data_IF_527115736560
#
_entry.id   IF_527115736560
#
_cell.length_a   1.000
_cell.length_b   1.000
_cell.length_c   1.000
_cell.angle_alpha   90.00
_cell.angle_beta   90.00
_cell.angle_gamma   90.00
#
_symmetry.space_group_name_H-M   'P 1'
#
loop_
_entity.id
_entity.type
_entity.pdbx_description
1 polymer ?
#
# COMPACT_ATOMS: atom_id res chain seq x y z
N UNK A 1 -27.72 -25.34 -25.56
CA UNK A 1 -26.99 -24.56 -26.03
C UNK A 1 -25.93 -24.30 -24.78
N UNK A 2 -24.58 -23.65 -24.65
CA UNK A 2 -23.45 -23.67 -23.84
C UNK A 2 -23.99 -22.95 -22.43
N UNK A 3 -24.04 -23.02 -21.29
CA UNK A 3 -24.76 -22.36 -20.21
C UNK A 3 -23.49 -21.79 -19.92
N UNK A 4 -24.03 -20.17 -19.41
CA UNK A 4 -23.32 -19.40 -18.62
C UNK A 4 -23.28 -18.97 -17.74
N UNK A 5 -22.35 -19.51 -16.56
CA UNK A 5 -22.51 -18.93 -14.81
C UNK A 5 -22.18 -17.86 -14.52
N UNK A 6 -23.13 -17.14 -13.98
CA UNK A 6 -22.64 -15.63 -13.51
C UNK A 6 -22.40 -15.89 -11.57
N UNK A 7 -21.29 -15.37 -11.55
CA UNK A 7 -20.56 -15.71 -10.09
C UNK A 7 -20.72 -14.14 -9.28
N UNK A 8 -21.27 -14.25 -8.86
CA UNK A 8 -21.77 -13.25 -7.88
C UNK A 8 -21.74 -11.40 -9.18
N UNK A 9 -22.45 -11.52 -9.77
CA UNK A 9 -23.22 -10.76 -10.21
C UNK A 9 -24.83 -10.35 -9.62
N UNK A 10 -25.59 -9.06 -9.52
CA UNK A 10 -26.52 -8.56 -9.04
C UNK A 10 -27.36 -9.58 -9.64
N UNK A 11 -28.69 -9.80 -9.45
CA UNK A 11 -29.92 -10.16 -10.28
C UNK A 11 -30.42 -9.33 -11.63
N UNK A 12 -30.09 -7.98 -11.24
CA UNK A 12 -30.68 -7.17 -12.34
C UNK A 12 -29.33 -7.47 -13.78
N UNK A 13 -28.25 -7.70 -13.52
CA UNK A 13 -27.57 -8.08 -14.77
C UNK A 13 -28.05 -9.33 -15.15
N UNK A 14 -28.33 -10.14 -14.43
CA UNK A 14 -28.83 -11.83 -14.78
C UNK A 14 -30.38 -11.42 -15.34
N UNK A 15 -31.03 -10.70 -15.02
CA UNK A 15 -32.05 -10.27 -15.93
C UNK A 15 -31.79 -9.90 -17.52
N UNK A 16 -30.90 -8.51 -17.19
CA UNK A 16 -30.24 -8.03 -18.40
C UNK A 16 -29.63 -9.20 -20.01
N UNK A 17 -29.11 -10.29 -18.98
CA UNK A 17 -28.57 -11.11 -19.90
C UNK A 17 -29.53 -12.24 -20.59
N UNK A 18 -30.64 -12.34 -19.43
CA UNK A 18 -31.87 -13.29 -20.03
C UNK A 18 -32.39 -12.51 -21.44
N UNK A 19 -33.14 -11.36 -20.84
CA UNK A 19 -33.49 -10.75 -21.90
C UNK A 19 -33.21 -10.74 -23.45
N UNK A 20 -31.33 -10.96 -23.60
CA UNK A 20 -30.57 -11.01 -24.69
C UNK A 20 -30.55 -12.16 -25.10
N UNK A 21 -31.21 -13.16 -24.52
CA UNK A 21 -31.25 -14.45 -24.69
C UNK A 21 -30.18 -15.37 -24.38
N UNK A 22 -28.98 -15.09 -23.40
CA UNK A 22 -28.56 -15.74 -23.43
C UNK A 22 -28.81 -16.96 -22.49
N UNK A 23 -28.15 -18.22 -22.56
CA UNK A 23 -28.44 -18.83 -21.21
C UNK A 23 -27.87 -19.07 -20.43
N UNK A 24 -28.20 -18.00 -19.27
CA UNK A 24 -27.32 -17.69 -18.08
C UNK A 24 -28.25 -18.70 -16.90
N UNK A 25 -27.22 -18.63 -15.81
CA UNK A 25 -27.72 -19.22 -14.25
C UNK A 25 -26.46 -18.28 -13.60
N UNK A 26 -27.42 -17.71 -12.36
CA UNK A 26 -26.66 -17.08 -11.45
C UNK A 26 -26.28 -17.91 -10.20
N UNK A 27 -25.17 -17.73 -9.52
CA UNK A 27 -25.11 -18.26 -7.98
C UNK A 27 -23.88 -16.85 -7.54
N UNK A 28 -23.80 -17.42 -6.37
CA UNK A 28 -22.68 -16.40 -5.63
C UNK A 28 -21.56 -17.41 -4.44
N UNK A 29 -20.81 -16.34 -4.18
CA UNK A 29 -19.52 -17.43 -3.94
C UNK A 29 -20.43 -17.10 -1.90
N UNK A 30 -19.63 -18.01 -1.22
CA UNK A 30 -19.25 -17.86 0.23
C UNK A 30 -19.25 -16.52 0.80
N UNK A 31 -18.76 -15.88 -0.33
CA UNK A 31 -17.81 -14.54 0.60
C UNK A 31 -18.72 -13.59 0.26
N UNK A 32 -20.62 -13.68 -0.74
CA UNK A 32 -21.23 -12.88 -1.12
C UNK A 32 -22.39 -13.41 -0.15
N UNK A 33 -22.60 -14.63 -0.53
CA UNK A 33 -24.07 -14.92 0.34
C UNK A 33 -24.07 -15.08 1.80
N UNK A 34 -22.64 -15.56 2.36
CA UNK A 34 -22.41 -16.16 3.69
C UNK A 34 -22.60 -17.17 4.04
N UNK A 35 -22.84 -18.20 3.02
CA UNK A 35 -23.14 -19.94 3.11
C UNK A 35 -21.77 -20.54 3.45
N UNK A 36 -21.84 -21.56 3.85
CA UNK A 36 -20.58 -22.60 3.28
C UNK A 36 -21.02 -23.62 2.55
N UNK A 37 -20.77 -23.66 1.19
CA UNK A 37 -21.12 -24.40 0.36
C UNK A 37 -20.08 -24.70 -0.73
N UNK A 38 -20.06 -25.96 -1.28
CA UNK A 38 -19.46 -25.93 -2.50
C UNK A 38 -19.65 -25.59 -3.79
N UNK A 39 -18.66 -24.76 -4.57
CA UNK A 39 -18.99 -23.87 -5.81
C UNK A 39 -19.11 -25.01 -7.01
N UNK A 40 -20.25 -25.39 -7.48
CA UNK A 40 -20.60 -26.19 -7.99
C UNK A 40 -20.83 -25.62 -9.60
N UNK A 41 -19.91 -25.77 -10.55
CA UNK A 41 -20.61 -24.92 -12.16
C UNK A 41 -21.74 -25.86 -12.31
N UNK A 42 -22.45 -25.47 -12.83
CA UNK A 42 -23.61 -26.71 -14.27
C UNK A 42 -22.79 -27.71 -15.06
N UNK A 43 -23.28 -28.82 -15.01
CA UNK A 43 -22.29 -30.03 -16.20
C UNK A 43 -22.26 -29.87 -17.24
N UNK A 44 -23.32 -28.88 -18.12
CA UNK A 44 -23.22 -27.89 -19.54
C UNK A 44 -22.46 -26.52 -19.52
N UNK A 45 -22.13 -26.15 -18.30
CA UNK A 45 -21.37 -24.66 -18.09
C UNK A 45 -20.04 -24.85 -18.92
N UNK A 46 -20.10 -24.02 -19.83
CA UNK A 46 -18.66 -23.12 -20.75
C UNK A 46 -17.95 -22.22 -20.28
N UNK A 47 -18.95 -21.04 -19.87
CA UNK A 47 -17.99 -20.38 -19.88
C UNK A 47 -18.66 -19.81 -18.33
N UNK A 48 -17.87 -19.30 -17.90
CA UNK A 48 -18.07 -18.63 -16.21
C UNK A 48 -17.65 -16.83 -16.09
N UNK A 49 -18.51 -16.30 -15.71
CA UNK A 49 -18.34 -14.71 -15.44
C UNK A 49 -18.10 -14.71 -13.92
N UNK A 50 -16.87 -13.95 -13.38
CA UNK A 50 -16.65 -13.60 -12.07
C UNK A 50 -16.56 -12.32 -11.89
N UNK A 51 -17.39 -12.07 -10.94
CA UNK A 51 -17.18 -10.17 -10.42
C UNK A 51 -16.32 -10.94 -9.07
N UNK A 52 -14.85 -10.32 -8.73
CA UNK A 52 -13.92 -10.68 -7.71
C UNK A 52 -13.91 -9.37 -7.07
N UNK A 53 -15.30 -8.77 -6.16
CA UNK A 53 -14.99 -7.15 -5.60
C UNK A 53 -15.71 -7.73 -4.30
N UNK A 54 -14.85 -7.93 -3.34
CA UNK A 54 -15.03 -9.03 -2.25
C UNK A 54 -14.44 -8.38 -0.88
N UNK A 55 -15.13 -7.66 0.39
CA UNK A 55 -14.45 -7.64 1.47
C UNK A 55 -14.43 -8.30 2.63
N UNK A 56 -14.69 -9.49 2.14
CA UNK A 56 -14.69 -10.48 3.47
C UNK A 56 -12.93 -11.13 3.90
N UNK A 57 -12.42 -11.92 4.47
CA UNK A 57 -11.31 -12.01 5.55
C UNK A 57 -11.13 -13.44 5.03
N UNK A 58 -12.37 -14.13 5.03
CA UNK A 58 -12.52 -15.89 4.75
C UNK A 58 -11.19 -16.03 3.94
N UNK A 59 -10.24 -16.86 4.08
CA UNK A 59 -8.76 -17.80 3.43
C UNK A 59 -9.53 -18.75 2.91
N UNK A 60 -10.56 -19.58 3.53
CA UNK A 60 -10.43 -21.17 3.60
C UNK A 60 -11.63 -21.52 2.94
N UNK A 61 -12.24 -20.42 2.02
CA UNK A 61 -13.74 -20.52 1.43
C UNK A 61 -13.47 -20.79 0.54
N UNK A 62 -13.99 -22.07 -0.25
CA UNK A 62 -13.89 -22.37 -1.44
C UNK A 62 -12.60 -23.00 -1.94
N UNK A 63 -11.81 -23.87 -0.79
CA UNK A 63 -10.59 -24.26 -0.71
C UNK A 63 -10.48 -25.85 -1.64
N UNK A 64 -10.37 -25.64 -2.69
CA UNK A 64 -10.15 -26.54 -3.38
C UNK A 64 -11.47 -26.59 -4.83
N UNK A 65 -12.36 -25.84 -4.34
CA UNK A 65 -13.16 -25.80 -5.18
C UNK A 65 -12.82 -25.56 -6.90
N UNK A 66 -11.70 -24.77 -6.95
CA UNK A 66 -10.91 -24.46 -7.79
C UNK A 66 -10.81 -25.25 -9.43
N UNK A 67 -10.71 -26.96 -8.53
CA UNK A 67 -10.65 -28.22 -9.44
C UNK A 67 -11.63 -28.00 -10.63
N UNK A 68 -13.49 -27.63 -10.02
CA UNK A 68 -13.91 -27.57 -10.59
C UNK A 68 -14.09 -26.66 -11.92
N UNK A 69 -13.79 -25.27 -11.82
CA UNK A 69 -12.90 -24.54 -12.81
C UNK A 69 -12.34 -24.75 -13.77
N UNK A 70 -11.23 -25.44 -13.56
CA UNK A 70 -10.06 -26.00 -14.00
C UNK A 70 -10.40 -26.54 -15.25
N UNK A 71 -11.05 -27.84 -14.14
CA UNK A 71 -11.70 -28.62 -15.61
C UNK A 71 -12.57 -28.17 -17.23
N UNK A 72 -13.19 -27.02 -16.74
CA UNK A 72 -14.07 -26.17 -17.79
C UNK A 72 -13.14 -25.61 -18.41
N UNK A 73 -11.98 -25.23 -18.27
CA UNK A 73 -10.85 -24.51 -18.75
C UNK A 73 -10.02 -25.39 -19.51
N UNK A 74 -9.42 -26.38 -19.12
CA UNK A 74 -9.08 -27.76 -19.26
C UNK A 74 -9.87 -28.80 -20.82
N UNK A 75 -11.27 -28.39 -20.71
CA UNK A 75 -12.47 -29.05 -21.55
C UNK A 75 -12.61 -27.74 -22.41
N UNK A 76 -11.89 -26.80 -22.68
CA UNK A 76 -12.25 -25.55 -24.10
C UNK A 76 -12.93 -24.60 -23.57
N UNK A 77 -13.20 -24.87 -21.83
CA UNK A 77 -14.27 -22.97 -21.44
C UNK A 77 -13.09 -21.97 -21.10
N UNK A 78 -14.13 -21.19 -20.68
CA UNK A 78 -13.53 -19.98 -20.67
C UNK A 78 -14.03 -19.63 -19.01
N UNK A 79 -13.03 -18.74 -18.32
CA UNK A 79 -13.51 -17.83 -17.59
C UNK A 79 -12.95 -16.57 -17.48
N UNK A 80 -13.66 -15.67 -17.15
CA UNK A 80 -13.96 -13.98 -17.44
C UNK A 80 -14.29 -13.61 -15.92
N UNK A 81 -12.83 -13.12 -15.04
CA UNK A 81 -12.67 -12.44 -13.79
C UNK A 81 -12.86 -10.75 -13.92
N UNK A 82 -13.60 -10.60 -13.55
CA UNK A 82 -13.85 -9.12 -13.16
C UNK A 82 -12.99 -8.16 -11.65
N UNK A 83 -11.92 -8.04 -12.12
CA UNK A 83 -11.08 -7.97 -10.91
C UNK A 83 -10.94 -6.40 -9.69
N UNK A 84 -11.84 -6.53 -8.72
CA UNK A 84 -12.58 -5.76 -8.40
C UNK A 84 -11.90 -5.24 -6.99
N UNK A 85 -12.28 -4.90 -5.86
CA UNK A 85 -11.74 -4.86 -4.53
C UNK A 85 -11.58 -5.54 -4.49
N UNK A 86 -10.75 -6.75 -4.08
CA UNK A 86 -10.60 -8.22 -3.37
C UNK A 86 -9.13 -8.45 -3.35
N UNK A 87 -9.32 -9.58 -2.76
CA UNK A 87 -7.55 -10.36 -2.36
C UNK A 87 -7.29 -11.48 -3.14
N UNK A 88 -5.76 -11.36 -3.39
CA UNK A 88 -5.24 -12.48 -4.08
C UNK A 88 -6.57 -14.31 -3.97
N UNK A 89 -6.32 -14.41 -2.91
CA UNK A 89 -6.90 -15.51 -2.72
C UNK A 89 -8.51 -16.11 -2.92
N UNK A 90 -9.61 -14.61 -2.99
CA UNK A 90 -11.04 -14.91 -3.59
C UNK A 90 -10.85 -15.18 -5.40
N UNK A 91 -9.78 -14.65 -5.59
CA UNK A 91 -9.41 -15.72 -7.19
C UNK A 91 -8.93 -16.33 -7.29
N UNK A 92 -8.09 -17.00 -6.44
CA UNK A 92 -6.86 -18.08 -6.92
C UNK A 92 -7.62 -19.50 -5.94
N UNK A 93 -8.81 -19.22 -5.06
CA UNK A 93 -9.41 -20.53 -4.55
C UNK A 93 -10.48 -20.52 -5.64
N UNK A 94 -11.26 -19.79 -6.43
CA UNK A 94 -12.08 -20.22 -7.76
C UNK A 94 -11.14 -20.38 -9.39
N UNK A 95 -10.21 -19.85 -9.38
CA UNK A 95 -10.17 -20.17 -11.03
C UNK A 95 -8.10 -21.22 -10.70
N UNK A 96 -7.62 -21.25 -9.38
CA UNK A 96 -6.49 -22.05 -9.36
C UNK A 96 -5.74 -21.16 -8.70
N UNK A 97 -4.41 -21.55 -8.54
CA UNK A 97 -3.07 -21.10 -8.24
C UNK A 97 -2.32 -20.41 -9.54
N UNK A 98 -2.21 -18.86 -9.64
CA UNK A 98 -1.03 -18.97 -11.10
C UNK A 98 0.17 -18.06 -10.36
N UNK A 99 1.16 -18.88 -11.03
CA UNK A 99 3.01 -18.93 -10.31
C UNK A 99 2.76 -16.90 -10.75
N UNK A 100 3.70 -16.51 -9.75
CA UNK A 100 3.79 -14.97 -9.49
C UNK A 100 2.28 -13.97 -10.05
N UNK A 101 1.21 -14.50 -9.60
CA UNK A 101 0.24 -13.96 -9.77
C UNK A 101 0.30 -12.91 -8.45
N UNK A 102 0.23 -11.37 -8.68
CA UNK A 102 0.01 -10.44 -7.10
C UNK A 102 -0.55 -9.77 -7.41
N UNK A 103 -1.42 -9.41 -6.65
CA UNK A 103 -2.15 -7.97 -6.72
C UNK A 103 -1.52 -6.77 -5.94
N UNK A 104 -1.00 -6.21 -6.60
CA UNK A 104 -0.48 -4.55 -6.56
C UNK A 104 -1.32 -3.46 -6.72
N UNK A 105 -1.82 -2.91 -6.01
CA UNK A 105 -2.69 -1.33 -5.67
C UNK A 105 -2.34 -0.73 -6.91
N UNK A 106 -2.73 -0.23 -8.38
CA UNK A 106 -2.82 0.45 -9.49
C UNK A 106 -3.68 1.79 -9.05
N UNK A 107 -2.55 2.95 -8.56
CA UNK A 107 -3.52 4.37 -8.25
C UNK A 107 -4.03 5.25 -9.33
N UNK A 108 -3.52 4.56 -10.39
CA UNK A 108 -4.34 5.63 -11.74
C UNK A 108 -4.68 4.39 -12.52
N UNK A 109 -5.80 4.02 -11.58
CA UNK A 109 -6.42 2.34 -13.04
C UNK A 109 -7.03 2.80 -14.47
N UNK A 110 -7.18 4.12 -14.47
CA UNK A 110 -7.86 4.48 -15.70
C UNK A 110 -7.33 5.20 -16.65
N UNK A 111 -5.30 5.15 -16.20
CA UNK A 111 -4.51 5.40 -16.84
C UNK A 111 -3.68 4.34 -17.68
N UNK A 112 -4.00 3.97 -18.46
CA UNK A 112 -3.65 2.28 -18.95
C UNK A 112 -3.04 2.37 -20.40
N UNK A 113 -2.04 1.66 -20.92
CA UNK A 113 -1.90 1.21 -22.03
C UNK A 113 -2.70 -0.15 -22.65
N UNK A 114 -3.17 0.01 -23.89
CA UNK A 114 -4.32 -1.26 -24.19
C UNK A 114 -3.04 -1.83 -25.36
N UNK A 115 -4.10 -3.04 -25.59
CA UNK A 115 -3.26 -3.71 -26.86
C UNK A 115 -4.21 -3.47 -28.03
N UNK A 116 -3.88 -3.18 -29.20
CA UNK A 116 -4.67 -3.01 -30.43
C UNK A 116 -5.34 -3.75 -31.22
N UNK A 117 -5.16 -5.55 -30.81
CA UNK A 117 -5.34 -6.44 -31.89
C UNK A 117 -7.04 -6.44 -31.21
N UNK A 118 -7.79 -6.64 -32.04
CA UNK A 118 -9.18 -7.46 -32.10
C UNK A 118 -8.98 -8.89 -31.00
N UNK A 119 -10.13 -8.86 -30.50
CA UNK A 119 -11.30 -8.17 -30.20
C UNK A 119 -11.21 -7.54 -28.70
N UNK A 120 -10.10 -7.45 -28.25
CA UNK A 120 -9.69 -7.36 -26.90
C UNK A 120 -9.75 -5.40 -26.80
N UNK A 121 -9.28 -4.54 -28.14
CA UNK A 121 -9.20 -3.62 -28.31
C UNK A 121 -10.74 -2.97 -27.81
N UNK A 122 -11.67 -3.24 -28.15
CA UNK A 122 -13.05 -2.86 -28.49
C UNK A 122 -13.36 -2.76 -26.86
N UNK A 123 -12.88 -3.92 -25.91
CA UNK A 123 -12.89 -3.69 -24.24
C UNK A 123 -12.58 -2.27 -23.75
N UNK A 124 -11.30 -2.06 -24.11
CA UNK A 124 -10.50 -0.60 -23.98
C UNK A 124 -10.86 0.56 -24.21
N UNK A 125 -11.28 0.57 -25.74
CA UNK A 125 -11.92 1.74 -26.18
C UNK A 125 -13.01 1.89 -25.62
N UNK A 126 -13.75 1.48 -25.76
CA UNK A 126 -15.40 1.71 -25.12
C UNK A 126 -15.50 1.70 -23.36
N UNK A 127 -14.77 1.26 -22.54
CA UNK A 127 -15.23 0.77 -21.31
C UNK A 127 -13.91 1.49 -20.44
N UNK A 128 -12.78 2.29 -20.68
CA UNK A 128 -11.68 2.70 -20.32
C UNK A 128 -12.19 3.66 -19.34
N UNK A 129 -13.08 4.84 -19.45
CA UNK A 129 -13.22 6.00 -18.84
C UNK A 129 -13.93 5.26 -17.35
N UNK A 130 -14.81 4.28 -17.30
CA UNK A 130 -15.25 3.27 -16.28
C UNK A 130 -14.78 2.91 -15.18
N UNK A 131 -13.33 2.13 -15.76
CA UNK A 131 -12.49 1.58 -14.96
C UNK A 131 -12.01 2.02 -13.21
N UNK A 132 -12.83 1.80 -12.44
CA UNK A 132 -12.91 2.27 -11.46
C UNK A 132 -11.83 1.48 -10.47
N UNK A 133 -11.32 0.40 -10.62
CA UNK A 133 -10.34 -0.41 -9.81
C UNK A 133 -9.31 -1.34 -10.59
N UNK A 134 -8.00 -1.35 -10.33
CA UNK A 134 -7.27 -2.44 -11.10
C UNK A 134 -6.27 -2.62 -10.40
N UNK A 135 -5.63 -4.14 -10.38
CA UNK A 135 -4.34 -4.19 -9.57
C UNK A 135 -3.23 -4.22 -10.84
N UNK A 136 -2.40 -3.90 -10.84
CA UNK A 136 -1.14 -4.83 -11.04
C UNK A 136 -0.41 -6.20 -10.84
N UNK A 137 -0.98 -7.11 -12.05
CA UNK A 137 -0.94 -8.63 -11.94
C UNK A 137 -0.33 -9.58 -11.70
N UNK A 138 0.90 -8.91 -12.34
CA UNK A 138 2.38 -9.91 -12.41
C UNK A 138 3.37 -8.74 -12.50
N UNK A 139 4.67 -9.22 -11.57
CA UNK A 139 6.22 -8.53 -11.34
C UNK A 139 6.63 -8.51 -12.93
N UNK A 140 5.83 -8.63 -13.79
CA UNK A 140 7.10 -8.46 -15.64
C UNK A 140 6.10 -7.42 -16.42
N UNK A 141 6.81 -6.05 -16.24
CA UNK A 141 6.48 -4.86 -16.86
C UNK A 141 6.99 -5.06 -18.66
N UNK A 142 6.17 -4.53 -19.13
CA UNK A 142 6.82 -3.86 -20.59
C UNK A 142 6.37 -5.17 -21.37
N UNK A 143 5.38 -6.00 -21.37
CA UNK A 143 5.05 -6.84 -22.11
C UNK A 143 3.67 -6.67 -22.97
N UNK A 144 3.39 -5.49 -23.05
CA UNK A 144 2.34 -5.12 -23.87
C UNK A 144 2.25 -5.94 -25.22
N UNK A 145 1.15 -6.88 -25.20
CA UNK A 145 0.42 -7.97 -26.08
C UNK A 145 1.68 -9.08 -26.58
N UNK A 146 2.43 -9.26 -26.01
CA UNK A 146 3.61 -10.13 -25.67
C UNK A 146 3.25 -11.66 -25.19
N UNK A 147 3.24 -12.66 -25.67
CA UNK A 147 3.06 -13.07 -25.04
C UNK A 147 4.40 -14.33 -24.42
N UNK A 148 3.87 -14.74 -22.95
CA UNK A 148 4.88 -15.34 -22.10
C UNK A 148 4.53 -16.59 -21.83
N UNK A 149 5.24 -17.80 -21.80
CA UNK A 149 5.41 -18.74 -21.40
C UNK A 149 5.53 -19.02 -20.05
N UNK A 150 4.25 -19.60 -19.07
CA UNK A 150 4.71 -19.61 -18.17
C UNK A 150 5.85 -21.18 -17.03
N UNK A 151 6.00 -22.31 -18.61
CA UNK A 151 6.85 -23.39 -18.23
C UNK A 151 7.73 -23.26 -18.18
N UNK A 152 8.37 -21.88 -17.96
CA UNK A 152 9.89 -21.50 -17.42
C UNK A 152 9.70 -20.46 -15.86
N UNK A 153 8.94 -20.10 -15.51
CA UNK A 153 8.79 -19.87 -14.13
C UNK A 153 8.70 -21.01 -12.81
N UNK A 154 9.01 -20.43 -11.81
CA UNK A 154 9.22 -21.38 -11.03
C UNK A 154 8.30 -20.75 -9.62
N UNK A 155 7.12 -21.68 -9.70
CA UNK A 155 6.82 -22.95 -9.79
C UNK A 155 6.29 -22.57 -11.42
N UNK A 156 6.83 -24.04 -12.21
CA UNK A 156 6.23 -23.88 -13.78
C UNK A 156 4.73 -24.35 -13.88
N UNK A 157 4.33 -23.75 -14.86
CA UNK A 157 2.98 -23.87 -15.20
C UNK A 157 2.55 -23.98 -16.76
N UNK A 158 1.95 -24.72 -16.91
CA UNK A 158 1.16 -25.10 -18.15
C UNK A 158 0.35 -24.47 -18.98
N UNK A 159 0.66 -22.68 -18.71
CA UNK A 159 -0.38 -21.74 -19.43
C UNK A 159 0.62 -20.66 -20.12
N UNK A 160 -0.16 -19.82 -20.81
CA UNK A 160 0.53 -19.05 -21.96
C UNK A 160 -0.22 -17.27 -21.70
N UNK A 161 0.61 -16.71 -21.10
CA UNK A 161 0.18 -15.18 -20.77
C UNK A 161 0.22 -14.92 -21.65
N UNK A 162 -0.62 -13.81 -22.38
CA UNK A 162 -1.20 -12.42 -23.00
C UNK A 162 -1.38 -11.66 -22.31
N UNK A 163 -0.42 -10.59 -21.98
CA UNK A 163 -0.79 -9.17 -21.82
C UNK A 163 -1.87 -8.37 -22.83
N UNK A 164 -2.98 -7.82 -22.44
CA UNK A 164 -3.76 -7.03 -23.10
C UNK A 164 -4.02 -5.71 -22.85
N UNK A 165 -3.64 -5.33 -21.32
CA UNK A 165 -3.40 -4.17 -21.13
C UNK A 165 -2.29 -3.60 -20.12
N UNK A 166 -1.22 -2.60 -19.93
CA UNK A 166 -0.94 -2.18 -18.40
C UNK A 166 -1.35 -1.19 -18.01
N UNK A 167 -0.65 -0.76 -16.83
CA UNK A 167 -0.93 0.25 -15.84
C UNK A 167 0.39 1.33 -16.37
N UNK A 168 -0.07 3.05 -16.39
CA UNK A 168 1.17 3.69 -16.65
C UNK A 168 2.49 3.49 -16.20
N UNK A 169 2.42 2.48 -15.63
CA UNK A 169 3.98 1.80 -14.63
C UNK A 169 4.61 0.27 -15.52
N UNK A 170 3.23 0.29 -16.43
CA UNK A 170 3.83 -1.01 -17.68
C UNK A 170 3.65 -2.34 -16.91
N UNK A 171 2.88 -2.19 -15.67
CA UNK A 171 2.44 -3.51 -15.35
C UNK A 171 1.70 -3.93 -16.09
N UNK A 172 1.17 -5.55 -16.21
CA UNK A 172 0.02 -6.36 -16.62
C UNK A 172 -1.15 -5.74 -15.49
N UNK A 173 -2.23 -5.21 -15.74
CA UNK A 173 -3.61 -5.28 -15.51
C UNK A 173 -4.32 -5.81 -15.99
N UNK A 174 -4.77 -6.42 -17.09
CA UNK A 174 -5.21 -7.34 -17.76
C UNK A 174 -4.52 -8.51 -18.26
N UNK A 175 -4.67 -9.50 -18.37
CA UNK A 175 -4.33 -10.28 -19.07
C UNK A 175 -4.82 -11.74 -19.70
N UNK A 176 -4.83 -12.26 -20.44
CA UNK A 176 -5.06 -13.69 -20.99
C UNK A 176 -4.43 -15.05 -20.84
N UNK A 177 -4.64 -15.78 -19.78
CA UNK A 177 -4.25 -16.96 -19.71
C UNK A 177 -4.97 -18.31 -20.24
N UNK A 178 -4.23 -18.90 -21.37
CA UNK A 178 -4.55 -19.75 -22.01
C UNK A 178 -3.70 -21.06 -21.45
N UNK A 179 -4.83 -22.15 -21.34
CA UNK A 179 -4.77 -23.43 -20.65
C UNK A 179 -5.08 -24.48 -21.49
N UNK A 180 -4.77 -25.42 -22.42
CA UNK A 180 -4.79 -26.39 -22.93
C UNK A 180 -5.70 -25.57 -24.23
N UNK A 181 -7.06 -26.09 -24.38
CA UNK A 181 -8.04 -25.31 -25.15
C UNK A 181 -9.04 -23.99 -24.60
N UNK A 182 -9.02 -23.81 -23.74
CA UNK A 182 -9.31 -22.91 -23.02
C UNK A 182 -8.78 -22.21 -22.23
N UNK A 183 -8.97 -20.63 -22.15
CA UNK A 183 -8.41 -19.92 -21.37
C UNK A 183 -9.43 -19.10 -19.95
N UNK A 184 -8.19 -18.56 -19.24
CA UNK A 184 -8.81 -17.52 -18.02
C UNK A 184 -8.51 -15.97 -18.44
N UNK A 185 -9.51 -15.02 -19.01
CA UNK A 185 -9.56 -13.58 -18.86
C UNK A 185 -9.55 -12.88 -17.90
N UNK A 186 -8.43 -12.27 -16.98
CA UNK A 186 -8.41 -11.21 -15.98
C UNK A 186 -9.10 -10.07 -16.29
N UNK A 187 -9.97 -9.11 -16.27
CA UNK A 187 -9.88 -7.77 -16.46
C UNK A 187 -10.34 -6.99 -15.58
N UNK A 188 -9.81 -5.24 -15.58
CA UNK A 188 -9.98 -4.79 -14.31
C UNK A 188 -11.47 -4.50 -14.36
N UNK A 189 -11.78 -3.83 -12.97
CA UNK A 189 -13.35 -3.41 -12.43
C UNK A 189 -13.96 -2.04 -13.38
N UNK A 190 -14.87 -2.45 -14.28
CA UNK A 190 -15.27 -1.65 -14.65
C UNK A 190 -17.07 -0.85 -13.66
N UNK A 191 -17.09 -1.21 -12.56
CA UNK A 191 -18.38 -0.80 -11.67
C UNK A 191 -19.43 -1.52 -12.24
N UNK A 192 -20.01 -0.93 -12.61
CA UNK A 192 -21.51 -1.14 -12.92
C UNK A 192 -21.85 -1.66 -14.79
N UNK A 193 -20.50 -1.33 -15.19
CA UNK A 193 -20.52 -1.31 -16.35
C UNK A 193 -19.99 -2.55 -16.96
N UNK A 194 -19.24 -4.03 -15.93
CA UNK A 194 -19.37 -5.31 -16.01
C UNK A 194 -20.19 -6.16 -16.84
N UNK A 195 -21.38 -6.09 -16.49
CA UNK A 195 -22.66 -6.72 -17.63
C UNK A 195 -22.38 -6.13 -18.87
N UNK A 196 -21.92 -4.81 -19.45
CA UNK A 196 -21.98 -4.27 -20.80
C UNK A 196 -20.64 -4.93 -21.31
N UNK A 197 -19.32 -5.09 -20.63
CA UNK A 197 -18.04 -5.41 -20.85
C UNK A 197 -18.59 -7.18 -21.20
N UNK A 198 -19.01 -7.91 -20.29
CA UNK A 198 -19.75 -9.17 -20.52
C UNK A 198 -20.10 -9.14 -21.86
N UNK A 199 -21.45 -8.65 -22.25
CA UNK A 199 -22.10 -8.49 -23.40
C UNK A 199 -21.46 -8.56 -24.85
N UNK A 200 -20.39 -7.25 -24.51
CA UNK A 200 -19.56 -7.70 -25.49
C UNK A 200 -18.56 -8.80 -25.89
N UNK A 201 -18.15 -9.27 -24.71
CA UNK A 201 -16.78 -10.13 -24.80
C UNK A 201 -17.62 -11.41 -25.04
N UNK A 202 -18.72 -11.95 -24.72
CA UNK A 202 -19.67 -13.37 -24.61
C UNK A 202 -19.46 -13.60 -26.21
N UNK A 203 -20.31 -12.71 -27.24
CA UNK A 203 -19.97 -13.42 -28.84
C UNK A 203 -18.84 -13.93 -29.11
N UNK A 204 -17.68 -13.11 -28.63
CA UNK A 204 -16.39 -13.45 -29.25
C UNK A 204 -15.64 -14.78 -28.81
N UNK A 205 -16.17 -15.11 -27.72
CA UNK A 205 -15.87 -15.86 -26.77
C UNK A 205 -16.17 -17.37 -26.58
N UNK A 206 -17.93 -17.09 -26.84
CA UNK A 206 -18.81 -18.74 -27.25
C UNK A 206 -18.43 -19.13 -28.72
N UNK A 207 -18.13 -20.25 -28.37
CA UNK A 207 -17.79 -21.04 -29.77
C UNK A 207 -18.72 -20.82 -30.84
N UNK A 208 -18.81 -20.35 -32.07
CA UNK A 208 -19.33 -20.45 -32.70
C UNK A 208 -19.17 -21.84 -33.61
N UNK A 209 -20.57 -22.59 -33.45
CA UNK A 209 -20.53 -23.63 -33.73
C UNK A 209 -20.25 -23.76 -35.13
N UNK A 210 -19.18 -23.75 -35.80
CA UNK A 210 -18.31 -24.18 -37.05
C UNK A 210 -17.13 -24.70 -36.58
N UNK A 211 -16.76 -25.56 -36.87
CA UNK A 211 -15.46 -26.09 -36.77
C UNK A 211 -14.60 -25.30 -37.30
N UNK A 212 -13.69 -24.49 -37.12
CA UNK A 212 -12.77 -23.71 -37.29
C UNK A 212 -11.67 -24.97 -38.12
N UNK A 213 -11.10 -24.31 -39.71
CA UNK A 213 -10.21 -25.30 -39.25
C UNK A 213 -8.90 -25.48 -38.50
N UNK A 214 -8.24 -26.05 -38.51
CA UNK A 214 -6.93 -25.88 -37.52
C UNK A 214 -6.01 -24.46 -37.92
N UNK A 215 -5.89 -24.07 -37.24
CA UNK A 215 -4.89 -23.06 -37.42
C UNK A 215 -3.10 -23.65 -37.10
N UNK A 216 -2.24 -22.68 -38.30
CA UNK A 216 -1.42 -23.05 -38.00
C UNK A 216 -0.42 -23.10 -36.85
N UNK A 217 -0.37 -24.66 -36.43
CA UNK A 217 1.04 -24.56 -35.10
C UNK A 217 1.47 -25.50 -36.02
N UNK A 218 1.90 -25.89 -36.97
CA UNK A 218 2.81 -26.33 -37.92
C UNK A 218 4.04 -25.22 -38.35
N UNK A 219 4.88 -24.89 -37.29
CA UNK A 219 6.70 -24.67 -37.23
C UNK A 219 6.62 -23.67 -35.73
N UNK A 220 6.66 -24.40 -34.74
CA UNK A 220 7.22 -23.82 -33.62
C UNK A 220 8.02 -24.63 -32.92
N UNK A 221 8.71 -25.68 -33.21
CA UNK A 221 9.67 -26.33 -33.08
C UNK A 221 10.93 -25.86 -33.43
N UNK A 222 10.86 -24.71 -34.30
CA UNK A 222 12.41 -24.43 -34.86
C UNK A 222 12.85 -23.47 -34.23
N UNK A 223 12.21 -23.37 -32.95
CA UNK A 223 12.88 -22.78 -31.96
C UNK A 223 13.43 -23.38 -30.90
N UNK A 224 13.00 -24.09 -30.64
CA UNK A 224 13.83 -24.83 -29.55
C UNK A 224 15.44 -25.31 -29.84
N UNK A 225 15.71 -25.71 -28.76
CA UNK A 225 17.54 -25.49 -28.65
C UNK A 225 17.97 -26.52 -29.24
N UNK A 226 17.35 -27.76 -29.62
CA UNK A 226 17.53 -28.89 -30.77
C UNK A 226 17.88 -28.03 -32.14
N UNK A 227 17.03 -27.09 -32.55
CA UNK A 227 17.16 -26.59 -34.18
C UNK A 227 17.36 -24.67 -34.49
N UNK A 228 17.60 -23.74 -33.17
CA UNK A 228 17.95 -22.71 -32.97
C UNK A 228 19.49 -22.86 -33.27
N UNK A 229 20.29 -21.72 -34.02
CA UNK A 229 21.27 -21.61 -34.65
C UNK A 229 22.22 -21.34 -33.59
N UNK A 230 23.71 -21.63 -33.41
CA UNK A 230 24.26 -21.08 -32.10
C UNK A 230 24.69 -19.57 -32.09
N UNK A 231 24.96 -18.81 -32.95
CA UNK A 231 24.37 -17.15 -32.98
C UNK A 231 23.67 -16.52 -32.38
N UNK A 232 22.27 -17.33 -32.40
CA UNK A 232 20.98 -16.74 -32.08
C UNK A 232 21.09 -17.42 -30.42
N UNK A 233 21.46 -18.89 -29.94
CA UNK A 233 21.39 -18.75 -28.74
C UNK A 233 22.48 -18.15 -28.18
N UNK A 234 23.81 -17.46 -28.88
CA UNK A 234 23.96 -16.62 -27.68
C UNK A 234 23.67 -15.63 -27.48
N UNK A 235 22.97 -14.83 -28.40
CA UNK A 235 21.97 -13.68 -27.97
C UNK A 235 20.57 -14.21 -27.13
N UNK A 236 20.57 -14.96 -26.73
CA UNK A 236 19.32 -15.46 -26.14
C UNK A 236 20.23 -15.62 -24.73
N UNK A 237 21.07 -16.16 -24.80
CA UNK A 237 22.06 -16.14 -23.23
C UNK A 237 22.48 -14.35 -22.69
N UNK A 238 23.05 -13.81 -23.49
CA UNK A 238 23.20 -12.69 -23.32
C UNK A 238 22.17 -11.79 -22.57
N UNK A 239 20.75 -12.06 -23.40
CA UNK A 239 19.74 -11.15 -22.70
C UNK A 239 19.51 -12.19 -21.46
N UNK A 240 19.74 -13.09 -21.19
CA UNK A 240 19.06 -14.07 -19.93
C UNK A 240 20.29 -13.28 -18.80
N UNK A 241 21.08 -13.09 -19.04
CA UNK A 241 22.50 -12.76 -18.38
C UNK A 241 22.06 -11.17 -17.85
N UNK A 242 21.42 -10.63 -18.69
CA UNK A 242 21.49 -9.26 -18.11
C UNK A 242 19.94 -8.80 -17.87
N UNK A 243 18.93 -9.81 -17.92
CA UNK A 243 17.56 -10.00 -17.35
C UNK A 243 18.05 -10.25 -15.89
N UNK A 244 18.71 -11.14 -15.46
CA UNK A 244 19.74 -11.94 -14.14
C UNK A 244 19.85 -10.69 -13.12
N UNK A 245 20.82 -9.96 -14.26
CA UNK A 245 21.82 -8.61 -13.27
C UNK A 245 20.42 -7.20 -13.66
N UNK A 246 19.32 -7.66 -14.03
CA UNK A 246 18.43 -6.58 -13.47
C UNK A 246 17.67 -7.28 -12.26
N UNK A 247 17.29 -8.05 -12.57
CA UNK A 247 16.44 -8.66 -11.54
C UNK A 247 17.38 -8.89 -10.38
N UNK A 248 18.46 -8.88 -10.05
CA UNK A 248 19.33 -8.71 -8.64
C UNK A 248 19.42 -7.03 -8.83
N UNK A 249 19.87 -6.53 -9.28
CA UNK A 249 19.50 -4.86 -8.74
C UNK A 249 18.06 -4.35 -8.51
N UNK A 250 17.14 -5.05 -9.01
CA UNK A 250 15.83 -4.45 -8.37
C UNK A 250 15.52 -5.21 -7.02
N UNK A 251 15.87 -5.86 -6.72
CA UNK A 251 15.92 -6.89 -5.18
C UNK A 251 16.38 -6.38 -4.38
N UNK A 252 17.67 -5.85 -5.28
CA UNK A 252 18.51 -5.09 -3.84
C UNK A 252 18.03 -3.57 -3.97
N UNK A 253 17.24 -2.92 -4.72
CA UNK A 253 17.20 -1.92 -4.71
C UNK A 253 15.70 -1.78 -3.75
N UNK A 254 14.78 -2.85 -3.49
CA UNK A 254 13.92 -3.06 -2.93
C UNK A 254 13.78 -3.50 -1.57
N UNK A 255 15.24 -4.12 -1.34
CA UNK A 255 15.84 -4.27 -0.37
C UNK A 255 16.47 -3.15 0.74
N UNK A 256 16.83 -2.32 -0.10
CA UNK A 256 17.25 -0.80 0.08
C UNK A 256 16.49 -0.30 0.28
N UNK A 257 14.95 -0.02 -0.01
CA UNK A 257 14.12 0.92 0.12
C UNK A 257 13.57 0.32 1.09
N UNK A 258 13.16 -0.92 1.72
CA UNK A 258 12.56 -1.68 3.05
C UNK A 258 13.70 -0.86 4.32
N UNK A 259 15.09 -1.19 4.11
CA UNK A 259 15.79 -0.72 4.98
C UNK A 259 16.02 0.35 5.13
N UNK A 260 15.80 1.70 4.25
CA UNK A 260 15.78 3.42 4.19
C UNK A 260 14.35 3.67 5.03
N UNK A 261 13.51 3.23 4.75
CA UNK A 261 11.69 3.17 5.09
C UNK A 261 11.83 2.86 6.45
N UNK A 262 12.44 1.58 7.01
CA UNK A 262 12.58 1.17 8.88
C UNK A 262 13.21 2.20 9.50
N UNK A 263 14.80 2.55 8.63
CA UNK A 263 15.88 2.96 9.20
C UNK A 263 15.63 4.52 9.27
N UNK A 264 15.21 5.02 8.21
CA UNK A 264 15.17 6.40 8.33
C UNK A 264 13.62 7.46 8.14
N UNK A 265 12.46 6.63 8.30
CA UNK A 265 11.27 7.28 7.56
C UNK A 265 10.34 6.67 8.48
N UNK A 266 9.94 5.65 9.52
CA UNK A 266 8.95 5.03 9.52
C UNK A 266 9.45 5.78 11.75
N UNK A 267 10.50 5.89 12.02
CA UNK A 267 11.12 6.56 13.12
C UNK A 267 10.24 7.83 13.48
N UNK A 268 10.30 9.01 12.71
CA UNK A 268 9.91 10.07 12.38
C UNK A 268 8.64 10.31 12.57
N UNK A 269 7.70 9.08 11.41
CA UNK A 269 6.35 9.16 11.64
C UNK A 269 5.62 8.43 12.93
N UNK A 270 6.45 8.21 13.35
CA UNK A 270 5.95 7.68 14.89
C UNK A 270 5.42 9.19 15.29
N UNK A 271 6.14 10.17 15.26
CA UNK A 271 5.49 11.75 15.89
C UNK A 271 4.34 11.98 15.23
N UNK A 272 4.08 11.42 14.18
CA UNK A 272 2.14 12.22 13.34
C UNK A 272 1.38 11.17 13.50
N UNK A 273 1.22 10.07 14.47
CA UNK A 273 0.76 8.81 14.43
C UNK A 273 0.41 8.61 16.06
N UNK A 274 1.42 8.29 16.84
CA UNK A 274 1.35 7.90 17.96
C UNK A 274 1.17 8.96 18.87
N UNK A 275 0.40 7.86 20.29
CA UNK A 275 -0.30 8.45 21.36
C UNK A 275 0.96 7.83 22.65
N UNK A 276 0.36 9.02 23.84
CA UNK A 276 1.17 7.98 25.47
C UNK A 276 3.16 8.00 25.14
N UNK A 277 3.42 6.71 25.41
CA UNK A 277 4.83 6.37 25.74
C UNK A 277 5.35 6.04 24.25
N UNK A 278 4.71 5.67 23.27
CA UNK A 278 5.13 5.74 21.96
C UNK A 278 5.51 6.95 21.53
N UNK A 279 4.69 7.89 21.85
CA UNK A 279 4.67 9.18 21.01
C UNK A 279 6.35 10.05 21.88
N UNK A 280 6.27 9.54 22.99
CA UNK A 280 7.40 10.12 23.96
C UNK A 280 8.41 9.49 23.51
N UNK A 281 8.98 8.55 23.28
CA UNK A 281 9.50 7.80 22.77
C UNK A 281 10.30 8.08 21.30
N UNK A 282 9.10 8.40 20.27
CA UNK A 282 9.32 9.14 18.63
C UNK A 282 10.06 10.58 19.31
N UNK A 283 9.94 11.24 20.35
CA UNK A 283 10.02 12.39 20.33
C UNK A 283 11.95 12.51 21.35
N UNK A 284 12.41 11.79 21.80
CA UNK A 284 13.01 11.70 22.00
C UNK A 284 14.09 10.74 21.34
N UNK A 285 13.76 10.00 20.26
CA UNK A 285 14.66 10.05 19.67
C UNK A 285 14.68 10.87 18.15
N UNK A 286 13.72 11.76 18.15
CA UNK A 286 14.07 13.05 17.60
C UNK A 286 14.94 14.06 17.53
N UNK A 287 14.92 13.90 19.16
CA UNK A 287 15.50 15.53 20.04
C UNK A 287 17.55 14.40 19.91
N UNK A 288 17.24 13.38 20.12
CA UNK A 288 18.62 12.65 19.98
C UNK A 288 19.30 12.44 18.46
N UNK A 289 18.50 12.30 17.86
CA UNK A 289 18.89 12.32 16.39
C UNK A 289 19.50 14.45 15.72
N UNK A 290 18.68 15.53 16.49
CA UNK A 290 18.84 16.55 16.39
C UNK A 290 20.48 16.73 17.26
N UNK A 291 21.12 15.81 17.87
CA UNK A 291 22.16 15.59 18.49
C UNK A 291 21.90 16.83 19.80
N UNK A 292 21.48 16.70 20.37
CA UNK A 292 21.61 17.19 21.94
C UNK A 292 22.11 16.66 22.96
N UNK A 293 23.03 17.03 23.45
CA UNK A 293 24.20 16.03 24.11
C UNK A 293 23.56 15.29 24.78
N UNK A 294 22.80 15.68 26.38
CA UNK A 294 22.01 15.12 26.50
C UNK A 294 20.70 15.08 26.56
N UNK A 295 19.83 13.98 26.17
CA UNK A 295 18.68 13.71 26.21
C UNK A 295 18.42 13.08 27.05
N UNK A 296 17.29 13.16 28.26
CA UNK A 296 17.06 12.25 29.74
C UNK A 296 15.71 11.86 29.59
N UNK A 297 14.97 11.12 29.34
CA UNK A 297 13.89 10.58 29.98
C UNK A 297 13.86 10.10 31.31
N UNK A 298 12.62 11.35 31.64
CA UNK A 298 12.79 11.52 33.23
C UNK A 298 12.19 10.37 33.81
N UNK A 299 10.82 9.85 32.84
CA UNK A 299 10.36 8.41 33.66
C UNK A 299 11.73 6.94 33.96
N UNK A 300 12.48 7.21 33.05
CA UNK A 300 13.29 6.18 33.33
C UNK A 300 14.43 6.51 33.90
N UNK A 301 14.95 7.79 34.38
CA UNK A 301 16.22 8.37 35.16
C UNK A 301 15.54 7.85 36.37
N UNK A 302 14.51 8.82 36.61
CA UNK A 302 13.87 8.34 38.04
C UNK A 302 12.72 7.12 38.34
N UNK A 303 12.47 6.03 37.49
CA UNK A 303 12.06 5.07 37.66
C UNK A 303 12.37 4.41 39.07
N UNK A 304 13.16 4.07 39.88
CA UNK A 304 13.15 4.30 41.70
C UNK A 304 12.81 5.22 42.54
N UNK A 305 12.47 6.11 42.10
CA UNK A 305 12.06 7.14 42.74
C UNK A 305 10.81 7.71 43.12
N UNK A 306 9.59 7.85 44.24
CA UNK A 306 8.37 8.12 43.78
C UNK A 306 8.53 9.63 44.23
N UNK A 307 8.08 9.85 42.88
CA UNK A 307 7.41 11.10 42.40
C UNK A 307 6.38 11.23 41.57
N UNK A 308 5.77 13.06 41.82
CA UNK A 308 4.59 12.75 40.68
C UNK A 308 5.52 13.24 39.17
N UNK A 309 4.52 12.69 38.21
CA UNK A 309 5.20 12.46 37.17
C UNK A 309 4.77 13.79 35.85
N UNK A 310 5.42 14.71 35.51
CA UNK A 310 5.29 16.04 35.70
C UNK A 310 5.69 16.36 34.08
N UNK A 311 7.05 15.89 34.01
CA UNK A 311 7.34 16.19 32.46
C UNK A 311 7.91 14.55 32.18
N UNK A 312 8.36 14.83 31.23
CA UNK A 312 8.67 13.54 30.11
C UNK A 312 10.05 13.46 29.72
N UNK A 313 11.13 14.84 29.26
CA UNK A 313 12.24 14.85 28.94
C UNK A 313 12.72 16.28 29.80
N UNK A 314 13.91 15.75 29.95
CA UNK A 314 15.45 16.78 29.51
C UNK A 314 15.91 16.98 28.96
N UNK A 315 16.19 18.32 28.23
CA UNK A 315 17.74 18.61 27.54
C UNK A 315 18.46 19.52 28.05
N UNK A 316 19.72 18.84 28.35
CA UNK A 316 21.05 19.70 28.53
C UNK A 316 21.64 19.33 27.37
N UNK A 317 22.50 20.91 27.39
CA UNK A 317 23.38 20.89 26.09
C UNK A 317 24.42 21.06 26.78
N UNK A 318 24.69 20.57 27.10
CA UNK A 318 26.73 20.47 28.19
C UNK A 318 27.18 18.95 28.82
N UNK A 319 28.10 18.56 28.64
CA UNK A 319 28.27 17.07 29.38
C UNK A 319 29.45 16.73 29.61
N UNK A 320 30.43 17.79 30.44
CA UNK A 320 30.82 17.62 31.69
C UNK A 320 31.18 17.36 32.94
N UNK A 321 29.42 17.06 33.22
CA UNK A 321 28.73 17.41 34.52
C UNK A 321 27.69 15.97 34.46
N UNK A 322 27.70 15.42 35.88
CA UNK A 322 27.00 14.54 36.00
C UNK A 322 25.22 15.33 35.80
N UNK A 323 23.94 14.51 35.73
CA UNK A 323 23.01 15.21 35.05
C UNK A 323 22.79 15.81 36.69
N UNK A 324 22.09 15.61 37.63
CA UNK A 324 21.90 16.43 38.43
C UNK A 324 22.43 17.56 39.00
N UNK A 325 23.70 17.56 38.24
CA UNK A 325 24.53 19.24 38.96
C UNK A 325 24.36 19.82 37.48
N UNK A 326 24.22 19.60 36.17
CA UNK A 326 23.27 20.62 35.38
C UNK A 326 22.41 20.71 35.18
N UNK A 327 21.57 19.85 36.06
CA UNK A 327 19.63 20.90 35.83
C UNK A 327 19.66 21.40 36.88
N UNK A 328 21.04 21.70 37.58
CA UNK A 328 20.90 22.97 38.94
C UNK A 328 21.86 24.38 38.19
N UNK A 329 22.90 23.91 37.77
CA UNK A 329 23.77 24.85 36.78
C UNK A 329 23.56 25.47 35.51
N UNK A 330 23.56 24.63 34.51
CA UNK A 330 23.20 24.61 33.18
C UNK A 330 21.89 25.05 32.70
N UNK A 331 21.58 25.97 31.54
CA UNK A 331 20.33 25.55 31.17
C UNK A 331 19.81 24.26 31.12
N UNK A 332 18.18 24.48 31.66
CA UNK A 332 17.86 23.24 31.32
C UNK A 332 16.30 23.33 30.42
N UNK A 333 16.43 22.53 29.15
CA UNK A 333 14.43 22.83 28.64
C UNK A 333 13.73 21.46 28.78
N UNK A 334 12.63 21.93 29.73
CA UNK A 334 12.01 20.40 30.18
C UNK A 334 11.29 20.30 28.97
N UNK A 335 10.31 19.16 28.48
CA UNK A 335 9.71 18.44 27.85
C UNK A 335 8.80 17.85 28.36
N UNK A 336 7.18 18.52 27.77
CA UNK A 336 5.94 17.60 28.13
C UNK A 336 5.39 17.45 26.82
N UNK A 337 5.34 15.78 26.94
CA UNK A 337 4.84 15.42 25.63
C UNK A 337 3.03 14.92 25.61
N UNK A 338 2.50 15.18 24.63
CA UNK A 338 0.77 15.37 24.49
C UNK A 338 0.45 14.85 23.56
N UNK A 339 -0.65 13.79 23.84
CA UNK A 339 -1.37 13.59 22.85
C UNK A 339 -3.61 13.59 22.61
N UNK A 340 -3.69 13.79 21.14
CA UNK A 340 -5.15 14.19 21.71
C UNK A 340 -5.63 14.41 20.35
N UNK A 341 -7.35 13.61 20.43
CA UNK A 341 -7.86 13.76 19.16
C UNK A 341 -8.39 15.64 18.88
N UNK A 342 -8.59 16.38 19.85
CA UNK A 342 -8.92 17.30 19.48
C UNK A 342 -7.69 18.56 19.44
N UNK A 343 -7.73 19.76 19.71
CA UNK A 343 -6.90 20.63 20.03
C UNK A 343 -6.70 20.62 21.70
N UNK A 344 -5.39 21.29 21.90
CA UNK A 344 -4.45 21.71 23.49
C UNK A 344 -5.61 21.91 24.15
N UNK A 345 -5.54 21.30 25.39
CA UNK A 345 -7.10 22.01 26.46
C UNK A 345 -6.04 23.55 27.21
N UNK A 346 -6.58 23.91 27.72
CA UNK A 346 -6.22 25.17 28.62
C UNK A 346 -5.48 24.34 29.83
N UNK A 347 -5.82 23.20 30.29
CA UNK A 347 -4.87 22.80 31.27
C UNK A 347 -3.46 22.26 30.90
N UNK A 348 -3.47 21.91 29.54
CA UNK A 348 -1.69 21.11 29.54
C UNK A 348 -1.40 22.71 29.53
N UNK A 349 -1.30 23.51 29.10
CA UNK A 349 -0.56 24.87 29.13
C UNK A 349 -0.80 25.19 30.59
N UNK A 350 -1.55 25.14 31.13
CA UNK A 350 -1.46 25.90 32.62
C UNK A 350 -0.43 24.89 33.72
N UNK A 351 -0.64 23.46 32.89
CA UNK A 351 0.39 22.44 33.91
C UNK A 351 1.41 22.53 32.84
N UNK A 352 1.71 22.87 32.20
CA UNK A 352 3.34 23.15 31.50
C UNK A 352 4.07 24.36 32.65
N UNK A 353 3.05 25.76 32.62
CA UNK A 353 3.65 26.67 33.79
C UNK A 353 3.74 26.22 35.17
N UNK A 354 2.93 25.53 35.96
CA UNK A 354 2.88 25.42 37.19
C UNK A 354 4.09 24.17 37.13
N UNK A 355 4.57 23.28 36.43
CA UNK A 355 5.74 22.44 36.24
C UNK A 355 7.21 22.84 36.08
N UNK A 356 6.98 24.07 35.64
CA UNK A 356 8.39 24.58 35.48
C UNK A 356 8.15 25.27 36.52
N UNK A 357 7.46 26.02 37.25
CA UNK A 357 7.92 26.80 38.31
C UNK A 357 8.23 26.00 39.38
N UNK A 358 7.90 24.71 39.65
CA UNK A 358 8.08 24.09 40.64
C UNK A 358 9.07 23.03 40.81
N UNK A 359 10.07 22.86 39.66
CA UNK A 359 11.08 22.48 38.80
C UNK A 359 12.23 23.49 39.10
N UNK A 360 12.00 24.97 38.55
CA UNK A 360 13.18 25.84 39.36
C UNK A 360 13.02 26.28 40.46
N UNK A 361 12.13 25.79 41.57
CA UNK A 361 12.74 25.65 42.72
C UNK A 361 13.23 24.53 43.41
N UNK A 362 12.72 23.36 43.02
CA UNK A 362 13.35 22.21 43.47
C UNK A 362 14.66 22.10 42.86
N UNK A 363 15.31 22.38 41.61
CA UNK A 363 16.62 22.66 41.19
C UNK A 363 17.45 23.65 41.74
N UNK A 364 17.00 24.66 42.23
CA UNK A 364 17.30 26.24 42.46
C UNK A 364 18.15 26.55 41.06
N UNK A 365 17.34 26.48 40.09
CA UNK A 365 17.64 26.73 38.65
C UNK A 365 16.28 27.62 38.07
N UNK A 366 16.49 28.90 37.81
CA UNK A 366 16.38 30.10 37.48
C UNK A 366 15.97 30.23 35.48
N UNK A 367 17.02 29.39 35.04
CA UNK A 367 17.84 28.79 33.62
C UNK A 367 16.56 27.77 33.01
N UNK A 368 15.46 27.89 33.38
CA UNK A 368 14.66 26.61 32.98
C UNK A 368 13.34 27.31 31.86
N UNK A 369 13.60 26.39 30.76
CA UNK A 369 12.35 26.74 29.62
C UNK A 369 11.52 25.44 29.63
N UNK A 370 10.18 25.58 29.38
CA UNK A 370 9.10 24.38 29.43
C UNK A 370 8.67 24.47 27.71
N UNK A 371 8.30 23.37 27.38
CA UNK A 371 8.16 22.95 25.58
C UNK A 371 6.82 21.78 25.42
N UNK A 372 5.58 22.39 25.46
CA UNK A 372 4.91 21.43 24.85
C UNK A 372 5.05 21.19 23.83
N UNK A 373 5.18 19.71 23.48
CA UNK A 373 4.97 19.05 22.55
C UNK A 373 4.12 17.99 22.17
N UNK A 374 3.07 18.77 21.02
CA UNK A 374 2.17 17.86 21.21
C UNK A 374 1.37 17.09 19.72
N UNK A 375 1.20 16.02 19.88
CA UNK A 375 0.35 15.49 18.62
C UNK A 375 -1.37 15.53 18.97
N UNK A 376 -1.68 16.66 18.55
CA UNK A 376 -3.02 17.41 18.02
C UNK A 376 -3.83 17.02 16.73
N UNK A 377 -5.15 16.23 17.59
CA UNK A 377 -5.56 16.29 15.93
C UNK A 377 -5.47 14.88 15.36
N UNK A 378 -5.20 14.28 16.40
CA UNK A 378 -4.18 12.88 15.62
C UNK A 378 -4.78 11.95 14.44
N UNK A 379 -6.09 12.04 14.36
CA UNK A 379 -6.89 11.43 13.42
C UNK A 379 -6.98 12.03 11.78
N UNK A 380 -6.58 12.99 11.61
CA UNK A 380 -6.05 13.88 10.84
C UNK A 380 -5.03 13.58 10.38
N UNK A 381 -5.24 13.67 9.16
CA UNK A 381 -3.56 13.60 7.91
C UNK A 381 -2.82 15.28 8.55
N UNK A 382 -1.66 15.09 8.98
CA UNK A 382 -0.74 15.42 9.71
C UNK A 382 -0.67 17.25 8.94
N UNK A 383 -1.17 17.51 7.45
CA UNK A 383 -0.58 18.47 6.61
C UNK A 383 -1.99 19.27 6.88
N UNK A 384 -2.81 18.75 7.26
CA UNK A 384 -4.13 19.44 6.87
C UNK A 384 -4.69 19.54 8.35
N UNK A 385 -3.64 19.32 9.76
CA UNK A 385 -4.12 19.87 10.52
C UNK A 385 -4.22 21.77 10.98
N UNK A 386 -5.09 21.86 11.55
CA UNK A 386 -4.78 23.07 12.37
C UNK A 386 -4.12 23.48 13.39
N UNK A 387 -3.42 24.53 13.50
CA UNK A 387 -3.21 24.73 14.84
C UNK A 387 -3.53 24.24 16.30
N UNK A 388 -3.46 23.36 16.73
CA UNK A 388 -3.60 23.16 18.05
C UNK A 388 -3.46 24.21 19.54
N UNK A 389 -3.27 25.29 19.26
CA UNK A 389 -3.16 26.14 20.33
C UNK A 389 -3.45 27.51 20.10
N UNK A 390 -5.05 27.72 20.73
CA UNK A 390 -5.33 29.08 20.96
C UNK A 390 -4.28 30.28 20.87
N UNK A 391 -4.90 31.50 20.33
CA UNK A 391 -4.09 32.78 20.76
C UNK A 391 -3.79 33.12 22.05
N UNK A 392 -4.59 32.92 22.85
CA UNK A 392 -4.28 33.22 24.27
C UNK A 392 -3.33 32.22 24.70
N UNK A 393 -3.13 30.97 24.81
CA UNK A 393 -2.22 30.01 25.15
C UNK A 393 -1.19 30.41 24.32
N UNK A 394 -0.79 30.43 23.73
CA UNK A 394 0.61 31.09 22.88
C UNK A 394 0.87 32.77 23.13
N UNK A 395 0.25 33.62 23.40
CA UNK A 395 0.44 34.68 23.94
C UNK A 395 1.19 34.36 25.42
N UNK A 396 0.14 33.38 26.41
CA UNK A 396 0.53 33.20 27.64
C UNK A 396 1.96 32.46 27.99
N UNK A 397 1.83 31.70 27.10
CA UNK A 397 3.41 30.80 26.64
C UNK A 397 4.23 31.70 26.38
N UNK A 398 4.49 32.64 25.32
CA UNK A 398 5.03 33.33 25.41
C UNK A 398 5.57 34.41 26.34
N UNK A 399 4.78 35.21 27.29
CA UNK A 399 5.12 36.23 28.10
C UNK A 399 6.14 35.11 29.75
N UNK A 400 5.94 33.77 29.73
CA UNK A 400 6.41 33.18 30.75
C UNK A 400 7.83 32.39 29.72
N UNK A 401 8.07 32.64 29.20
CA UNK A 401 8.91 32.30 28.29
C UNK A 401 9.25 30.65 27.67
N UNK A 402 7.52 29.96 27.47
CA UNK A 402 7.78 28.78 27.41
C UNK A 402 7.51 28.52 25.73
N UNK A 403 7.74 27.28 25.21
CA UNK A 403 7.33 27.22 23.88
C UNK A 403 6.23 26.26 23.53
N UNK A 404 5.21 26.12 22.54
CA UNK A 404 4.35 25.65 22.40
C UNK A 404 5.05 24.79 20.58
N UNK A 405 4.96 23.41 21.11
CA UNK A 405 5.64 23.04 19.31
C UNK A 405 4.76 21.62 18.87
N UNK A 406 3.96 21.41 17.64
CA UNK A 406 3.25 20.42 17.36
C UNK A 406 4.41 19.13 16.97
N UNK A 407 4.21 18.17 16.96
CA UNK A 407 4.88 17.32 16.24
C UNK A 407 5.52 17.44 15.35
N UNK A 408 4.09 17.57 13.87
CA UNK A 408 3.90 17.56 12.69
C UNK A 408 5.75 18.71 12.53
N UNK A 409 5.16 20.16 13.20
CA UNK A 409 6.32 21.24 13.13
C UNK A 409 7.80 20.26 13.01
N UNK A 410 7.77 19.67 14.22
CA UNK A 410 8.96 18.95 14.42
C UNK A 410 9.50 17.70 13.36
N UNK A 411 8.39 17.41 13.22
CA UNK A 411 8.92 16.10 11.91
C UNK A 411 9.35 17.36 10.66
N UNK A 412 8.63 18.05 10.45
CA UNK A 412 8.98 19.06 9.22
C UNK A 412 10.49 19.62 9.65
N UNK A 413 11.02 19.80 10.52
CA UNK A 413 11.86 20.39 10.64
C UNK A 413 13.55 19.24 10.34
N UNK A 414 13.17 17.98 10.87
CA UNK A 414 13.82 16.89 10.39
C UNK A 414 13.89 16.71 8.76
N UNK A 415 13.21 16.80 8.73
CA UNK A 415 12.63 16.31 6.92
C UNK A 415 13.42 17.33 6.10
N UNK A 416 13.74 18.87 7.06
CA UNK A 416 14.10 20.23 5.95
C UNK A 416 15.62 19.71 6.42
N UNK A 417 16.03 18.96 7.25
CA UNK A 417 17.86 19.17 7.46
C UNK A 417 17.96 17.51 7.28
N UNK A 418 17.08 16.57 6.85
CA UNK A 418 17.74 15.72 5.73
C UNK A 418 17.21 16.38 4.04
N UNK A 419 16.56 16.85 3.78
CA UNK A 419 16.61 17.95 2.57
C UNK A 419 17.83 18.65 2.89
N UNK A 420 18.80 18.79 3.02
CA UNK A 420 19.69 19.92 3.42
C UNK A 420 19.63 21.15 3.46
N UNK A 421 18.25 21.45 3.99
CA UNK A 421 17.41 22.86 3.72
C UNK A 421 18.01 24.02 5.01
N UNK A 422 18.33 23.25 5.95
CA UNK A 422 18.86 23.60 7.19
C UNK A 422 20.13 22.59 8.16
N UNK A 423 20.54 22.91 8.98
CA UNK A 423 21.47 22.18 10.05
C UNK A 423 21.07 21.58 11.42
N UNK A 424 21.58 20.69 11.85
CA UNK A 424 20.41 20.21 13.08
C UNK A 424 21.08 21.10 13.97
N UNK A 425 21.65 22.10 14.30
CA UNK A 425 22.29 23.02 15.57
C UNK A 425 21.24 23.99 15.39
N UNK A 426 20.86 24.86 13.93
CA UNK A 426 20.33 25.77 13.36
C UNK A 426 18.53 25.39 13.79
N UNK A 427 18.28 24.04 13.81
CA UNK A 427 16.91 23.47 14.48
C UNK A 427 17.25 23.75 16.18
N UNK A 428 18.10 22.99 16.67
CA UNK A 428 18.56 22.93 18.09
C UNK A 428 18.51 25.08 18.61
N UNK A 429 19.50 25.97 17.65
CA UNK A 429 19.24 27.31 18.46
C UNK A 429 17.91 27.63 18.58
N UNK A 430 16.88 27.29 17.25
CA UNK A 430 15.45 27.93 17.06
C UNK A 430 14.58 27.14 18.17
N UNK A 431 14.38 25.72 18.63
CA UNK A 431 13.97 25.15 19.54
C UNK A 431 14.38 26.25 20.73
N UNK A 432 15.55 26.07 21.32
CA UNK A 432 15.94 26.76 22.28
C UNK A 432 15.70 28.12 22.43
N UNK A 433 15.82 28.85 21.39
CA UNK A 433 15.94 30.49 21.70
C UNK A 433 14.16 30.80 21.80
N UNK A 434 13.24 30.25 20.69
CA UNK A 434 12.23 30.55 20.60
C UNK A 434 10.66 30.10 21.40
N UNK A 435 9.87 31.21 21.74
CA UNK A 435 8.94 31.10 22.48
C UNK A 435 7.17 31.37 22.02
N UNK A 436 6.34 30.94 23.06
CA UNK A 436 5.08 30.79 22.31
C UNK A 436 4.65 29.72 21.10
N UNK A 437 4.06 30.11 20.35
CA UNK A 437 4.39 29.33 19.02
C UNK A 437 5.66 28.76 18.29
N UNK A 438 6.32 27.99 18.72
CA UNK A 438 7.70 27.14 17.53
C UNK A 438 7.10 26.81 16.26
N UNK A 439 7.71 27.67 15.32
CA UNK A 439 7.79 27.42 14.21
C UNK A 439 8.77 27.31 13.50
N UNK A 440 9.65 26.78 12.68
CA UNK A 440 11.05 26.41 12.58
C UNK A 440 11.29 27.43 10.91
N UNK A 441 12.31 28.18 10.92
CA UNK A 441 12.64 28.81 9.54
C UNK A 441 14.14 27.91 9.32
N UNK A 442 13.78 27.28 7.71
CA UNK A 442 14.89 26.38 7.38
C UNK A 442 14.90 27.25 6.00
#
# INVERSE_FOLDING_TARGET
>A
MAKIMLLDFEESDYRRLLDKKFDVELRETNWKSGRVESLLPPQDCRVVLYQANLNNYGTGLHAGDAAHFEKIVDEGGVVVCFVGNCQEYHLTNVIGEIPHLKFEENKLPDKIYEIKDPPYEAIFNQFRPFISHAYELFPSPNNLGKTINLREWDPPAELELQVLAESFRNYPISVLLRKGQGFYLLLPWFGEKNVEVAELVLPQIMPATAVQPPSEEGVRWLDSYDYVFPGLLDVYKEMEQENEKHRQTMVRLEGRIEELKSSEQEQFNKLLTAEGKDLQEAVVKALKYLNWLNVVDVNDYWKRVIRVKEEDIWLLDEDEKSIERLIRDAPVTMVTVKAGKAGAADEDCLNLQRYKGRRMQEFNNTKLKAVLVGNYFSQIEAKLREVPFSENQVNEAAKDGNGLLTTYELFKAIKAEKEKKTTKEAIREQFNAKVGLIAFKY
#
